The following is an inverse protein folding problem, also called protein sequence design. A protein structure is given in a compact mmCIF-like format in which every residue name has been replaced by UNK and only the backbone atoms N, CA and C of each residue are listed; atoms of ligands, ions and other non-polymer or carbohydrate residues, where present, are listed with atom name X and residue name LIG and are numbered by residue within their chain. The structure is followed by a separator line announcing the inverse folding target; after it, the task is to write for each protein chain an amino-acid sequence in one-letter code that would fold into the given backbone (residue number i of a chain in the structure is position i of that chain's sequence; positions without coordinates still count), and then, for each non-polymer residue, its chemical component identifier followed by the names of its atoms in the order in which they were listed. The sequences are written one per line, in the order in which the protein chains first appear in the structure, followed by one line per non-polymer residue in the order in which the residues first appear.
data_IF_324652772368
#
_entry.id   IF_324652772368
#
_cell.length_a   1.000
_cell.length_b   1.000
_cell.length_c   1.000
_cell.angle_alpha   90.00
_cell.angle_beta   90.00
_cell.angle_gamma   90.00
#
_symmetry.space_group_name_H-M   'P 1'
#
loop_
_entity.id
_entity.type
_entity.pdbx_description
1 polymer ?
#
# COMPACT_ATOMS: atom_id res chain seq x y z
N UNK A 1 -6.19 -28.60 3.23
CA UNK A 1 -5.05 -28.08 3.77
C UNK A 1 -5.33 -26.51 2.82
N UNK A 2 -5.99 -25.58 3.97
CA UNK A 2 -5.91 -23.93 3.31
C UNK A 2 -4.95 -23.71 3.01
N UNK A 3 -4.91 -23.34 1.46
CA UNK A 3 -3.84 -22.28 0.81
C UNK A 3 -4.03 -21.20 1.55
N UNK A 4 -3.10 -20.46 2.48
CA UNK A 4 -3.21 -18.97 2.08
C UNK A 4 -3.10 -18.12 0.56
N UNK A 5 -3.78 -17.62 0.29
CA UNK A 5 -3.30 -16.71 -0.80
C UNK A 5 -2.19 -15.70 -1.31
N UNK A 6 -1.89 -15.86 -2.19
CA UNK A 6 -0.43 -14.86 -2.62
C UNK A 6 -0.88 -13.33 -2.28
N UNK A 7 0.09 -12.70 -1.72
CA UNK A 7 0.32 -11.40 -1.81
C UNK A 7 -0.31 -10.66 -2.77
N UNK A 8 -0.31 -10.70 -4.11
CA UNK A 8 -0.96 -10.27 -5.17
C UNK A 8 -2.44 -10.43 -5.26
N UNK A 9 -2.69 -11.38 -4.41
CA UNK A 9 -4.28 -11.98 -4.85
C UNK A 9 -4.77 -11.42 -3.71
N UNK A 10 -4.43 -10.96 -2.47
CA UNK A 10 -5.21 -10.36 -1.27
C UNK A 10 -5.22 -8.72 -1.74
N UNK A 11 -3.81 -8.56 -1.95
CA UNK A 11 -3.79 -6.62 -2.54
C UNK A 11 -5.27 -6.53 -3.87
N UNK A 12 -5.02 -7.20 -4.76
CA UNK A 12 -6.18 -6.96 -5.87
C UNK A 12 -7.69 -6.87 -5.50
N UNK A 13 -7.36 -8.21 -4.20
CA UNK A 13 -9.13 -8.47 -3.69
C UNK A 13 -9.88 -7.12 -3.12
N UNK A 14 -8.34 -6.58 -2.25
CA UNK A 14 -8.57 -5.36 -1.49
C UNK A 14 -9.12 -3.85 -2.26
N UNK A 15 -8.10 -4.13 -3.51
CA UNK A 15 -8.11 -2.88 -4.45
C UNK A 15 -9.30 -3.41 -5.14
N UNK A 16 -9.88 -3.97 -5.34
CA UNK A 16 -10.63 -4.15 -6.49
C UNK A 16 -12.26 -4.15 -5.70
N UNK A 17 -12.19 -4.14 -4.30
CA UNK A 17 -13.43 -4.19 -3.29
C UNK A 17 -13.50 -2.58 -2.73
N UNK A 18 -12.54 -1.83 -2.52
CA UNK A 18 -12.68 -0.90 -2.85
C UNK A 18 -13.24 0.03 -3.85
N UNK A 19 -12.38 -0.11 -4.81
CA UNK A 19 -12.85 0.82 -5.93
C UNK A 19 -14.42 0.36 -6.61
N UNK A 20 -14.79 -0.80 -6.34
CA UNK A 20 -15.83 -0.90 -6.06
C UNK A 20 -17.26 -0.04 -5.12
N UNK A 21 -16.92 -0.21 -3.92
CA UNK A 21 -17.28 0.57 -3.25
C UNK A 21 -17.39 2.06 -3.95
N UNK A 22 -16.38 2.55 -4.14
CA UNK A 22 -15.93 4.52 -4.39
C UNK A 22 -16.94 3.98 -5.98
N UNK A 23 -16.70 3.66 -6.69
CA UNK A 23 -17.57 3.58 -7.99
C UNK A 23 -19.12 4.09 -7.56
N UNK A 24 -19.84 2.66 -6.79
CA UNK A 24 -20.98 2.90 -5.84
C UNK A 24 -21.29 4.10 -5.22
N UNK A 25 -20.95 4.47 -4.52
CA UNK A 25 -20.64 6.11 -4.22
C UNK A 25 -20.58 7.37 -4.82
N UNK A 26 -20.49 7.31 -6.47
CA UNK A 26 -19.93 8.41 -6.99
C UNK A 26 -18.42 8.77 -6.68
N UNK A 27 -17.73 8.38 -6.00
CA UNK A 27 -16.73 9.47 -6.05
C UNK A 27 -15.35 9.07 -7.41
N UNK A 28 -14.81 10.00 -7.77
CA UNK A 28 -13.85 9.92 -8.76
C UNK A 28 -12.67 9.86 -7.80
N UNK A 29 -12.37 8.30 -8.14
CA UNK A 29 -11.08 7.28 -7.46
C UNK A 29 -10.47 6.34 -8.50
N UNK A 30 -9.14 6.51 -8.36
CA UNK A 30 -8.03 5.90 -8.60
C UNK A 30 -6.78 5.25 -7.81
N UNK A 31 -6.70 4.19 -8.19
CA UNK A 31 -5.01 3.52 -7.30
C UNK A 31 -3.95 4.18 -8.13
N UNK A 32 -3.03 4.38 -7.38
CA UNK A 32 -1.58 3.88 -8.00
C UNK A 32 -1.67 2.67 -8.39
N UNK A 33 -0.52 2.56 -9.90
CA UNK A 33 -0.87 1.40 -10.43
C UNK A 33 0.09 0.64 -9.46
N UNK A 34 0.29 -0.84 -9.71
CA UNK A 34 1.12 -1.94 -9.32
C UNK A 34 0.76 -1.46 -7.49
N UNK A 35 1.91 -2.19 -6.82
CA UNK A 35 2.42 -2.13 -5.68
C UNK A 35 3.66 -2.46 -5.21
N UNK A 36 4.10 -1.69 -4.12
CA UNK A 36 5.43 -2.26 -4.17
C UNK A 36 5.67 -3.46 -2.78
N UNK A 37 6.21 -4.07 -2.77
CA UNK A 37 6.37 -5.59 -1.42
C UNK A 37 7.57 -5.69 -1.35
N UNK A 38 7.86 -5.63 0.08
CA UNK A 38 9.11 -5.42 0.58
C UNK A 38 9.25 -6.97 1.65
N UNK A 39 10.18 -8.42 1.83
CA UNK A 39 9.97 -8.76 3.03
C UNK A 39 11.04 -8.18 3.92
N UNK A 40 10.56 -7.77 4.86
CA UNK A 40 11.39 -8.02 6.24
C UNK A 40 12.77 -8.01 6.55
N UNK A 41 13.98 -7.77 6.49
CA UNK A 41 15.13 -9.21 6.35
C UNK A 41 15.69 -8.64 8.22
N UNK A 42 15.26 -8.35 9.11
CA UNK A 42 15.68 -8.30 10.50
C UNK A 42 15.27 -7.28 10.56
N UNK A 43 15.79 -6.71 12.56
CA UNK A 43 15.16 -5.93 12.87
C UNK A 43 15.72 -4.57 12.53
N UNK A 44 16.99 -3.80 11.62
CA UNK A 44 17.27 -2.61 10.89
C UNK A 44 16.40 -2.57 9.86
N UNK A 45 16.00 -3.04 8.89
CA UNK A 45 15.10 -2.98 8.16
C UNK A 45 13.42 -2.90 8.61
N UNK A 46 13.30 -3.77 9.41
CA UNK A 46 12.12 -3.69 10.13
C UNK A 46 12.16 -1.62 10.71
N UNK A 47 12.57 -1.47 11.69
CA UNK A 47 13.21 -0.10 12.26
C UNK A 47 13.12 1.29 10.59
N UNK A 48 13.80 0.67 9.82
CA UNK A 48 13.72 1.64 8.38
C UNK A 48 12.06 1.82 7.97
N UNK A 49 11.65 0.18 7.97
CA UNK A 49 10.05 0.60 7.40
C UNK A 49 9.16 1.52 8.12
N UNK A 50 9.24 1.27 9.78
CA UNK A 50 8.07 1.64 10.74
C UNK A 50 8.37 3.28 10.89
N UNK A 51 9.89 3.79 10.55
CA UNK A 51 10.30 5.03 10.56
C UNK A 51 9.75 5.80 9.71
N UNK A 52 9.58 5.13 7.99
CA UNK A 52 9.21 5.88 7.40
C UNK A 52 7.64 5.61 7.00
N UNK A 53 6.96 5.04 7.41
CA UNK A 53 5.28 4.59 7.71
C UNK A 53 4.82 5.68 8.47
N UNK A 54 5.91 6.00 9.89
CA UNK A 54 4.93 7.12 10.78
C UNK A 54 5.35 8.61 10.01
N UNK A 55 6.73 8.30 9.70
CA UNK A 55 7.05 9.83 9.35
C UNK A 55 6.55 10.62 8.14
N UNK A 56 6.36 9.57 7.03
CA UNK A 56 5.74 9.91 5.22
C UNK A 56 4.89 10.99 5.34
N UNK A 57 3.62 11.44 5.84
CA UNK A 57 2.47 12.36 6.20
C UNK A 57 3.32 13.92 6.27
N UNK A 58 4.31 13.61 6.98
CA UNK A 58 5.01 14.51 8.06
C UNK A 58 5.96 15.30 6.71
N UNK A 59 5.86 14.09 5.70
CA UNK A 59 7.56 14.10 5.01
C UNK A 59 7.18 14.37 4.15
N UNK A 60 5.75 14.12 3.51
CA UNK A 60 5.39 14.07 1.82
C UNK A 60 5.60 15.35 1.49
N UNK A 61 5.57 16.57 1.47
CA UNK A 61 6.02 17.51 1.27
C UNK A 61 7.51 18.38 0.37
N UNK A 62 8.40 17.19 1.21
CA UNK A 62 9.50 17.59 0.94
C UNK A 62 10.26 16.07 0.21
N UNK A 63 9.77 15.07 -0.10
CA UNK A 63 9.72 13.80 -0.91
C UNK A 63 10.26 14.25 -2.07
N UNK A 64 10.83 12.95 -3.14
CA UNK A 64 11.65 13.26 -4.09
C UNK A 64 10.25 13.25 -5.40
N UNK A 65 9.78 12.69 -5.17
CA UNK A 65 8.58 12.12 -5.81
C UNK A 65 6.80 13.26 -5.71
N UNK A 66 7.36 14.66 -4.50
CA UNK A 66 6.15 15.28 -4.71
C UNK A 66 5.71 15.80 -5.67
N UNK A 67 6.91 16.58 -6.65
CA UNK A 67 6.66 16.95 -7.71
C UNK A 67 6.32 16.53 -9.14
#
# INVERSE_FOLDING_TARGET
CHRLPLLSTYVGSLKSAVSKYAHKCGLEFAWQQRYHDHMIRGVEDLNHISTYIESNVANWGKDCFYN
#
